data_IF_382818440341
#
_entry.id   IF_382818440341
#
_cell.length_a   1.000
_cell.length_b   1.000
_cell.length_c   1.000
_cell.angle_alpha   90.00
_cell.angle_beta   90.00
_cell.angle_gamma   90.00
#
_symmetry.space_group_name_H-M   'P 1'
#
loop_
_entity.id
_entity.type
_entity.pdbx_description
1 polymer ?
#
# COMPACT_ATOMS: atom_id res chain seq x y z
N UNK A 1 19.14 -15.24 -18.33
CA UNK A 1 19.76 -14.13 -18.38
C UNK A 1 19.66 -12.68 -17.17
N UNK A 2 18.50 -12.41 -17.33
CA UNK A 2 18.09 -11.26 -16.41
C UNK A 2 18.84 -11.83 -15.32
N UNK A 3 18.57 -12.47 -14.23
CA UNK A 3 18.54 -13.11 -13.15
C UNK A 3 20.19 -12.76 -12.93
N UNK A 4 21.29 -13.58 -13.36
CA UNK A 4 22.35 -13.42 -13.62
C UNK A 4 22.83 -11.63 -14.31
N UNK A 5 22.63 -11.04 -15.10
CA UNK A 5 22.94 -9.69 -15.33
C UNK A 5 22.21 -8.85 -13.69
N UNK A 6 21.55 -9.31 -13.52
CA UNK A 6 21.13 -8.64 -11.62
C UNK A 6 22.13 -8.75 -10.72
N UNK A 7 22.99 -10.10 -10.32
CA UNK A 7 23.79 -10.15 -9.74
C UNK A 7 24.92 -9.48 -10.13
N UNK A 8 25.43 -9.70 -11.22
CA UNK A 8 26.75 -9.50 -11.56
C UNK A 8 26.65 -7.37 -11.48
N UNK A 9 25.64 -6.88 -11.58
CA UNK A 9 25.50 -5.41 -11.77
C UNK A 9 25.06 -5.17 -10.45
N UNK A 10 24.26 -5.67 -9.08
CA UNK A 10 23.28 -5.16 -7.97
C UNK A 10 23.81 -5.78 -6.80
N UNK A 11 25.17 -6.99 -7.05
CA UNK A 11 24.64 -7.95 -5.73
C UNK A 11 26.17 -7.57 -5.71
N UNK A 12 26.92 -6.88 -4.67
CA UNK A 12 28.45 -6.81 -4.32
C UNK A 12 28.60 -8.18 -3.84
N UNK A 13 28.18 -8.81 -3.22
CA UNK A 13 28.94 -10.11 -2.57
C UNK A 13 28.53 -11.38 -3.44
N UNK A 14 28.14 -11.11 -4.57
CA UNK A 14 28.18 -12.17 -5.44
C UNK A 14 29.20 -12.44 -6.48
N UNK A 15 30.43 -12.89 -6.64
CA UNK A 15 31.32 -12.81 -7.69
C UNK A 15 30.76 -12.94 -8.71
N UNK A 16 31.13 -12.14 -10.01
CA UNK A 16 30.87 -12.17 -11.58
C UNK A 16 30.79 -13.78 -12.12
N UNK A 17 31.86 -14.35 -11.46
CA UNK A 17 31.98 -15.98 -12.16
C UNK A 17 31.34 -16.86 -11.41
N UNK A 18 30.54 -16.88 -10.32
CA UNK A 18 29.70 -17.34 -9.61
C UNK A 18 28.24 -17.14 -10.52
N UNK A 19 27.53 -15.75 -10.81
CA UNK A 19 27.08 -15.52 -11.41
C UNK A 19 26.74 -16.08 -12.33
N UNK A 20 27.61 -15.93 -13.56
CA UNK A 20 27.69 -16.61 -14.72
C UNK A 20 27.37 -18.09 -14.63
N UNK A 21 28.44 -18.63 -13.87
CA UNK A 21 28.55 -20.47 -13.76
C UNK A 21 26.86 -21.01 -13.19
N UNK A 22 26.36 -19.95 -12.28
CA UNK A 22 24.90 -20.57 -12.27
C UNK A 22 23.78 -20.53 -13.19
N UNK A 23 24.06 -19.25 -13.70
CA UNK A 23 23.28 -18.91 -14.68
C UNK A 23 23.19 -20.01 -15.92
N UNK A 24 24.45 -20.83 -16.24
CA UNK A 24 24.39 -21.69 -17.06
C UNK A 24 24.25 -22.80 -16.74
N UNK A 25 24.61 -23.47 -15.25
CA UNK A 25 23.80 -24.19 -15.20
C UNK A 25 22.06 -24.35 -14.83
N UNK A 26 21.54 -23.09 -14.69
CA UNK A 26 20.19 -22.96 -14.20
C UNK A 26 19.60 -23.14 -15.76
N UNK A 27 20.29 -22.52 -17.10
CA UNK A 27 20.11 -23.21 -18.35
C UNK A 27 19.83 -24.14 -18.49
N UNK A 28 21.01 -25.17 -18.07
CA UNK A 28 20.85 -26.48 -18.53
C UNK A 28 19.44 -27.48 -17.52
N UNK A 29 19.29 -27.30 -16.56
CA UNK A 29 18.45 -27.70 -15.95
C UNK A 29 16.83 -27.37 -15.80
N UNK A 30 16.92 -26.12 -16.50
CA UNK A 30 15.77 -25.99 -17.32
C UNK A 30 15.45 -26.41 -18.77
N UNK A 31 16.19 -27.06 -18.88
CA UNK A 31 16.09 -27.98 -20.53
C UNK A 31 16.16 -27.09 -21.47
N UNK A 32 16.81 -25.74 -21.32
CA UNK A 32 17.76 -25.02 -21.87
C UNK A 32 19.15 -24.61 -22.55
N UNK A 33 19.33 -26.38 -22.58
CA UNK A 33 20.97 -26.52 -22.61
C UNK A 33 21.87 -25.66 -24.03
N UNK A 34 20.76 -25.44 -24.83
CA UNK A 34 21.72 -25.30 -26.80
C UNK A 34 21.80 -23.97 -26.11
N UNK A 35 21.35 -22.90 -25.07
CA UNK A 35 21.66 -21.93 -25.20
C UNK A 35 22.38 -21.39 -24.12
N UNK A 36 22.84 -22.20 -23.52
CA UNK A 36 24.44 -22.04 -22.06
C UNK A 36 25.75 -21.24 -22.64
N UNK A 37 25.74 -21.52 -23.47
CA UNK A 37 26.95 -20.61 -24.57
C UNK A 37 26.32 -19.47 -24.79
N UNK A 38 25.22 -19.19 -25.09
CA UNK A 38 25.10 -17.69 -25.30
C UNK A 38 24.87 -17.17 -23.96
N UNK A 39 24.26 -17.63 -22.89
CA UNK A 39 24.24 -16.98 -21.61
C UNK A 39 25.49 -16.68 -20.90
N UNK A 40 26.32 -17.75 -21.21
CA UNK A 40 27.52 -17.91 -20.75
C UNK A 40 28.44 -16.66 -21.38
N UNK A 41 28.16 -16.40 -22.49
CA UNK A 41 28.88 -15.46 -23.52
C UNK A 41 28.59 -13.74 -23.14
N UNK A 42 27.09 -13.82 -23.13
CA UNK A 42 26.25 -12.49 -22.88
C UNK A 42 26.63 -11.99 -21.15
N UNK A 43 26.45 -12.87 -20.40
CA UNK A 43 26.92 -12.89 -18.77
C UNK A 43 28.50 -12.43 -18.77
N UNK A 44 29.48 -13.17 -19.41
CA UNK A 44 30.67 -12.53 -19.44
C UNK A 44 31.04 -10.86 -19.73
N UNK A 45 30.28 -10.96 -21.05
CA UNK A 45 30.49 -9.17 -22.01
C UNK A 45 29.67 -8.30 -20.91
N UNK A 46 28.64 -8.49 -19.79
CA UNK A 46 28.05 -7.36 -19.23
C UNK A 46 28.92 -7.69 -17.99
N UNK A 47 29.67 -8.76 -17.55
CA UNK A 47 30.32 -8.44 -16.11
C UNK A 47 31.69 -7.68 -16.73
N UNK A 48 32.17 -8.02 -17.73
CA UNK A 48 33.72 -7.04 -18.65
C UNK A 48 33.13 -5.53 -18.59
N UNK A 49 32.11 -4.98 -18.94
CA UNK A 49 31.62 -3.95 -19.40
C UNK A 49 31.01 -3.29 -17.74
N UNK A 50 30.80 -4.05 -17.06
CA UNK A 50 29.54 -2.99 -15.69
C UNK A 50 29.73 -1.74 -15.71
N UNK A 51 30.86 -1.08 -15.45
CA UNK A 51 31.22 0.30 -15.45
C UNK A 51 30.08 1.12 -16.39
N UNK A 52 30.74 0.59 -17.83
CA UNK A 52 30.48 1.49 -19.53
C UNK A 52 29.26 0.56 -20.03
N UNK A 53 28.22 0.25 -19.37
CA UNK A 53 27.29 -0.01 -20.43
C UNK A 53 26.49 0.57 -21.15
N UNK A 54 26.25 0.36 -22.30
CA UNK A 54 25.59 0.88 -23.48
C UNK A 54 24.70 1.79 -22.97
N UNK A 55 24.50 3.17 -23.41
CA UNK A 55 23.49 4.12 -22.84
C UNK A 55 22.33 3.60 -23.29
N UNK A 56 20.95 4.06 -22.88
CA UNK A 56 19.50 3.65 -22.75
C UNK A 56 19.51 4.47 -23.85
N UNK A 57 18.85 4.29 -25.26
CA UNK A 57 18.10 4.92 -26.33
C UNK A 57 17.00 6.06 -26.00
N UNK A 58 17.11 7.03 -26.54
CA UNK A 58 15.78 8.11 -25.67
C UNK A 58 15.12 8.56 -26.82
N UNK A 59 15.51 7.71 -28.04
CA UNK A 59 14.24 8.28 -29.16
C UNK A 59 12.82 8.25 -28.77
N UNK A 60 12.22 7.34 -27.68
CA UNK A 60 11.11 6.56 -27.48
C UNK A 60 10.97 6.72 -26.33
N UNK A 61 10.86 8.13 -25.41
CA UNK A 61 10.70 8.46 -24.33
C UNK A 61 9.97 7.54 -23.36
N UNK A 62 8.52 7.03 -23.39
CA UNK A 62 8.20 6.05 -23.05
C UNK A 62 8.95 4.54 -22.86
N UNK A 63 9.70 4.31 -23.80
CA UNK A 63 10.51 3.05 -23.61
C UNK A 63 12.06 3.31 -23.14
N UNK A 64 12.29 4.61 -23.19
CA UNK A 64 13.58 4.92 -22.10
C UNK A 64 13.09 5.33 -21.14
N UNK A 65 12.11 5.85 -20.31
CA UNK A 65 11.64 5.92 -18.72
C UNK A 65 11.39 4.51 -18.34
N UNK A 66 10.93 3.81 -18.87
CA UNK A 66 10.57 2.19 -18.75
C UNK A 66 11.52 1.44 -18.19
N UNK A 67 12.46 1.53 -19.16
CA UNK A 67 13.58 0.71 -19.30
C UNK A 67 14.99 1.33 -17.91
N UNK A 68 15.21 3.04 -17.93
CA UNK A 68 15.72 3.34 -16.90
C UNK A 68 15.02 3.02 -15.55
N UNK A 69 13.91 2.93 -14.89
CA UNK A 69 13.35 3.29 -14.21
C UNK A 69 12.16 1.59 -13.72
N UNK A 70 12.65 0.89 -14.72
CA UNK A 70 11.91 -0.72 -14.45
C UNK A 70 10.46 -0.72 -14.55
N UNK A 71 10.14 -0.25 -15.02
CA UNK A 71 8.31 -0.19 -15.27
C UNK A 71 7.95 -0.41 -16.55
N UNK A 72 6.99 -1.29 -16.48
CA UNK A 72 6.31 -1.74 -17.63
C UNK A 72 6.04 -0.72 -18.54
N UNK A 73 6.11 -0.31 -19.53
CA UNK A 73 5.85 0.78 -20.96
C UNK A 73 4.39 1.53 -20.64
N UNK A 74 3.31 0.32 -20.45
CA UNK A 74 1.92 0.81 -20.34
C UNK A 74 1.88 1.82 -19.57
N UNK A 75 2.61 1.37 -18.23
CA UNK A 75 2.13 2.40 -16.82
C UNK A 75 3.18 3.65 -17.43
N UNK A 76 4.36 3.39 -17.84
CA UNK A 76 5.25 4.96 -18.26
C UNK A 76 4.51 5.66 -19.12
N UNK A 77 3.56 5.37 -19.90
CA UNK A 77 2.38 6.04 -21.28
C UNK A 77 1.48 6.70 -20.45
N UNK A 78 0.87 5.67 -19.48
CA UNK A 78 -0.31 6.36 -18.56
C UNK A 78 0.41 7.48 -17.30
N UNK A 79 1.78 7.57 -17.00
CA UNK A 79 1.89 8.66 -16.20
C UNK A 79 2.44 9.47 -16.52
N UNK A 80 2.98 9.46 -17.89
CA UNK A 80 3.08 10.51 -18.97
C UNK A 80 2.12 11.28 -19.06
N UNK A 81 0.83 10.62 -19.15
CA UNK A 81 -0.62 11.78 -19.51
C UNK A 81 -1.24 11.86 -18.60
N UNK A 82 -0.84 11.75 -17.28
CA UNK A 82 -1.69 12.05 -15.94
C UNK A 82 -1.08 12.78 -15.63
N UNK A 83 0.31 13.15 -15.18
CA UNK A 83 1.36 14.08 -14.23
C UNK A 83 2.26 15.13 -14.97
N UNK A 84 2.18 14.66 -16.20
CA UNK A 84 3.42 14.85 -17.63
C UNK A 84 4.76 14.47 -17.66
N UNK A 85 5.97 14.91 -17.96
CA UNK A 85 6.85 14.60 -17.92
C UNK A 85 7.97 14.96 -16.50
N UNK A 86 8.21 15.61 -16.21
CA UNK A 86 8.41 16.02 -14.98
C UNK A 86 8.39 15.26 -13.88
N UNK A 87 7.19 15.11 -13.68
CA UNK A 87 6.44 14.14 -12.51
C UNK A 87 6.56 13.04 -12.59
N UNK A 88 6.26 12.51 -13.82
CA UNK A 88 6.30 11.20 -14.13
C UNK A 88 7.78 10.30 -13.72
N UNK A 89 9.01 11.18 -14.23
CA UNK A 89 9.70 10.95 -14.23
C UNK A 89 10.02 10.96 -12.44
N UNK A 90 9.73 11.90 -11.94
CA UNK A 90 9.90 11.94 -10.40
C UNK A 90 9.22 10.46 -9.86
N UNK A 91 8.27 10.62 -9.78
CA UNK A 91 7.44 9.55 -9.60
C UNK A 91 7.92 8.19 -9.84
N UNK A 92 8.51 7.64 -11.02
CA UNK A 92 8.95 6.81 -11.44
C UNK A 92 10.35 6.33 -10.59
N UNK A 93 10.89 7.51 -10.71
CA UNK A 93 12.55 7.21 -9.36
C UNK A 93 12.03 6.97 -7.95
N UNK A 94 11.37 7.86 -7.41
CA UNK A 94 11.04 7.26 -5.80
C UNK A 94 10.13 6.39 -5.91
N UNK A 95 9.29 5.66 -6.69
CA UNK A 95 8.93 4.18 -6.93
C UNK A 95 10.09 2.87 -6.71
N UNK A 96 11.75 3.60 -6.74
CA UNK A 96 12.51 2.57 -6.60
C UNK A 96 13.13 2.60 -5.12
N UNK A 97 12.98 4.05 -4.25
CA UNK A 97 13.44 3.61 -3.35
C UNK A 97 13.05 3.25 -2.53
N UNK A 98 13.77 2.70 -1.36
CA UNK A 98 14.09 2.16 -0.13
C UNK A 98 12.51 3.16 0.66
N UNK A 99 10.87 2.24 1.30
CA UNK A 99 10.09 2.95 1.43
C UNK A 99 10.57 3.11 3.11
N UNK A 100 10.57 4.39 3.66
CA UNK A 100 10.63 4.05 5.03
C UNK A 100 9.43 3.70 6.13
N UNK A 101 10.21 2.84 6.86
CA UNK A 101 9.34 1.96 7.84
C UNK A 101 8.49 3.24 8.96
N UNK A 102 7.51 3.06 9.04
CA UNK A 102 6.40 4.00 9.72
C UNK A 102 5.38 3.82 10.66
N UNK A 103 5.44 3.82 11.25
CA UNK A 103 4.25 3.34 12.44
C UNK A 103 3.15 4.68 13.12
N UNK A 104 2.14 4.36 13.56
CA UNK A 104 1.22 5.18 14.04
C UNK A 104 1.64 4.73 15.37
N UNK A 105 1.41 5.51 16.31
CA UNK A 105 1.46 5.74 18.03
C UNK A 105 0.25 5.64 18.80
N UNK A 106 0.00 4.25 19.72
CA UNK A 106 -1.07 4.13 20.32
C UNK A 106 -1.27 4.94 21.68
N UNK A 107 -2.17 6.14 20.87
CA UNK A 107 -2.55 7.06 21.99
C UNK A 107 -3.32 6.68 23.57
N UNK A 108 -3.61 5.33 23.24
CA UNK A 108 -4.69 4.78 24.50
C UNK A 108 -2.96 4.50 25.62
N UNK A 109 -2.17 3.77 25.08
CA UNK A 109 -1.09 3.11 25.61
C UNK A 109 -0.19 4.24 26.11
N UNK A 110 0.06 5.12 25.32
CA UNK A 110 1.90 5.75 25.26
C UNK A 110 1.54 7.02 24.30
N UNK A 111 2.23 8.07 24.91
CA UNK A 111 2.53 9.10 23.37
C UNK A 111 4.07 8.63 22.55
N UNK A 112 4.11 10.17 21.83
CA UNK A 112 5.03 9.87 20.69
C UNK A 112 6.37 10.42 21.77
N UNK A 113 6.80 11.08 22.59
CA UNK A 113 7.84 11.20 23.09
C UNK A 113 8.11 9.81 23.76
N UNK A 114 7.60 9.16 24.79
CA UNK A 114 7.57 8.08 25.31
C UNK A 114 8.41 7.22 24.42
N UNK A 115 7.26 7.04 23.49
CA UNK A 115 7.48 5.84 22.33
C UNK A 115 8.94 5.86 21.94
N UNK A 116 9.14 6.92 21.41
CA UNK A 116 10.68 7.33 20.92
C UNK A 116 11.96 6.90 21.75
N UNK A 117 11.70 7.57 23.51
CA UNK A 117 12.71 7.00 24.41
C UNK A 117 13.15 5.16 24.36
N UNK A 118 11.72 4.79 24.24
CA UNK A 118 11.38 2.92 24.81
C UNK A 118 12.03 2.49 23.34
N UNK A 119 12.07 3.22 22.16
CA UNK A 119 12.68 2.37 20.86
C UNK A 119 13.97 2.92 20.62
N UNK A 120 14.81 3.50 21.61
CA UNK A 120 15.89 4.20 21.62
C UNK A 120 16.77 3.27 22.61
N UNK A 121 15.90 2.76 23.63
CA UNK A 121 16.81 1.70 24.72
C UNK A 121 16.28 0.09 23.62
N UNK A 122 16.49 0.28 22.64
CA UNK A 122 15.84 -1.10 21.31
C UNK A 122 17.08 -1.28 20.29
N UNK A 123 17.57 0.04 20.11
CA UNK A 123 18.79 0.86 19.42
C UNK A 123 18.39 1.28 17.90
N UNK A 124 16.64 1.32 18.34
CA UNK A 124 15.64 1.74 16.93
C UNK A 124 15.50 3.58 17.13
N UNK A 125 15.97 3.82 15.41
CA UNK A 125 15.78 5.18 16.33
C UNK A 125 14.38 6.10 15.51
N UNK A 126 14.28 6.49 16.03
CA UNK A 126 12.10 7.52 15.66
C UNK A 126 12.53 8.70 15.58
N UNK A 127 11.62 9.02 14.73
CA UNK A 127 11.68 10.19 14.45
C UNK A 127 9.96 10.90 14.18
N UNK A 128 9.18 11.78 14.66
CA UNK A 128 8.40 12.37 14.26
C UNK A 128 7.63 12.37 12.97
N UNK A 129 6.67 12.45 11.85
CA UNK A 129 6.50 12.19 10.73
C UNK A 129 6.34 13.26 10.39
N UNK A 130 6.98 13.97 8.96
CA UNK A 130 6.68 15.82 9.12
C UNK A 130 5.56 16.53 9.72
N UNK A 131 4.76 15.51 8.63
CA UNK A 131 3.11 15.87 8.23
C UNK A 131 2.05 15.97 8.63
N UNK A 132 2.32 14.26 9.23
CA UNK A 132 1.04 13.44 9.96
C UNK A 132 1.14 13.23 11.46
N UNK A 133 0.56 13.62 12.08
CA UNK A 133 0.57 13.84 13.57
C UNK A 133 0.17 12.94 14.22
N UNK A 134 1.28 12.19 15.43
CA UNK A 134 1.08 10.67 16.22
C UNK A 134 1.93 9.60 15.16
N UNK A 135 2.59 9.94 13.78
CA UNK A 135 3.08 9.15 13.20
C UNK A 135 4.57 8.93 13.56
N UNK A 136 5.20 8.07 13.33
CA UNK A 136 6.96 8.20 13.54
C UNK A 136 7.45 7.13 12.41
N UNK A 137 8.80 7.86 12.16
CA UNK A 137 9.25 7.12 11.46
C UNK A 137 10.62 6.32 11.72
N UNK A 138 10.52 4.86 11.89
CA UNK A 138 11.58 4.20 12.36
C UNK A 138 12.84 3.78 11.22
N UNK A 139 14.00 3.76 11.72
CA UNK A 139 15.38 3.48 11.33
C UNK A 139 16.30 2.12 12.04
N UNK A 140 16.44 1.05 11.56
CA UNK A 140 17.23 0.32 12.93
C UNK A 140 16.23 -0.68 13.03
N UNK A 141 14.88 -0.71 13.06
CA UNK A 141 14.13 -1.98 13.46
C UNK A 141 14.10 -2.91 13.39
N UNK A 142 14.82 -4.16 12.49
CA UNK A 142 15.20 -4.86 12.29
C UNK A 142 13.23 -5.72 12.06
N UNK A 143 13.26 -6.88 12.50
CA UNK A 143 12.26 -7.24 12.98
C UNK A 143 11.03 -6.94 14.28
N UNK A 144 10.43 -5.87 14.09
CA UNK A 144 9.70 -5.22 14.41
C UNK A 144 8.42 -5.98 15.64
N UNK A 145 8.27 -7.18 15.43
CA UNK A 145 7.47 -8.57 16.25
C UNK A 145 8.28 -8.86 17.28
N UNK A 146 9.84 -8.69 17.50
CA UNK A 146 10.55 -8.84 18.75
C UNK A 146 10.37 -7.76 19.44
N UNK A 147 10.33 -6.51 19.37
CA UNK A 147 9.93 -5.58 20.34
C UNK A 147 8.91 -5.48 21.30
N UNK A 148 9.85 -5.08 22.34
CA UNK A 148 8.26 -5.24 23.66
C UNK A 148 7.32 -3.84 23.44
N UNK A 149 7.27 -2.71 22.45
CA UNK A 149 6.46 -1.77 22.44
C UNK A 149 5.86 -2.32 21.45
N UNK A 150 5.83 -2.98 20.19
CA UNK A 150 5.02 -3.38 19.56
C UNK A 150 4.21 -4.70 19.93
N UNK A 151 4.81 -5.45 20.66
CA UNK A 151 3.76 -6.78 21.71
C UNK A 151 3.07 -6.38 22.48
N UNK A 152 3.29 -5.22 23.00
CA UNK A 152 2.46 -4.62 24.12
C UNK A 152 1.61 -3.69 23.38
N UNK A 153 1.64 -3.11 21.73
CA UNK A 153 0.68 -2.61 21.31
C UNK A 153 0.58 -1.21 21.18
N UNK A 154 1.79 -0.96 21.78
CA UNK A 154 2.13 1.00 21.60
C UNK A 154 2.27 1.43 20.82
N UNK A 155 2.10 0.72 19.33
CA UNK A 155 2.40 0.90 18.48
C UNK A 155 1.55 -0.10 17.13
N UNK A 156 1.51 1.00 15.65
CA UNK A 156 0.53 0.29 14.91
C UNK A 156 1.85 0.39 13.41
N UNK A 157 1.77 -0.20 13.00
CA UNK A 157 2.25 -0.42 11.39
C UNK A 157 1.60 -0.14 10.34
N UNK A 158 1.92 1.29 10.14
CA UNK A 158 0.60 2.12 9.50
C UNK A 158 1.22 3.03 8.48
N UNK A 159 0.93 3.18 6.46
CA UNK A 159 1.36 4.42 6.32
C UNK A 159 0.59 5.57 6.48
N UNK A 160 1.44 6.78 6.74
CA UNK A 160 1.26 7.97 6.71
C UNK A 160 -0.15 8.45 5.79
N UNK A 161 -0.30 7.98 4.63
CA UNK A 161 -1.67 8.73 3.98
C UNK A 161 -2.56 7.91 4.06
N UNK A 162 -2.56 6.16 4.71
CA UNK A 162 -3.45 5.36 5.34
C UNK A 162 -4.15 6.18 7.08
N UNK A 163 -2.97 6.61 7.42
CA UNK A 163 -3.29 7.75 8.59
C UNK A 163 -4.31 8.82 8.39
N UNK A 164 -3.88 9.38 7.15
CA UNK A 164 -4.43 10.43 6.84
C UNK A 164 -6.19 10.09 6.60
N UNK A 165 -6.37 9.49 6.10
CA UNK A 165 -7.83 9.21 5.65
C UNK A 165 -8.32 8.55 6.87
N UNK A 166 -8.14 8.17 8.27
CA UNK A 166 -8.36 8.25 9.41
C UNK A 166 -8.66 9.49 9.94
N UNK A 167 -7.87 10.58 9.80
CA UNK A 167 -7.57 11.48 10.48
C UNK A 167 -9.25 12.55 9.68
N UNK A 168 -9.39 12.46 8.52
CA UNK A 168 -10.22 13.42 7.82
C UNK A 168 -11.49 12.91 7.89
N UNK A 169 -11.50 11.49 8.47
CA UNK A 169 -12.94 10.95 8.43
C UNK A 169 -13.75 11.80 9.83
N UNK A 170 -12.79 12.00 11.29
CA UNK A 170 -12.74 12.86 11.81
C UNK A 170 -13.52 12.29 13.15
N UNK A 171 -13.76 10.86 12.99
CA UNK A 171 -14.41 9.99 14.03
C UNK A 171 -14.26 10.51 15.63
N UNK A 172 -15.36 10.51 16.56
CA UNK A 172 -15.07 10.73 17.57
C UNK A 172 -15.62 9.96 18.62
N UNK A 173 -15.29 9.67 19.76
CA UNK A 173 -15.59 8.60 21.13
C UNK A 173 -17.25 8.78 20.96
N UNK A 174 -17.92 7.55 20.89
CA UNK A 174 -18.90 7.15 21.12
C UNK A 174 -19.59 7.14 19.61
N UNK A 175 -19.22 7.52 18.33
CA UNK A 175 -19.92 7.35 17.12
C UNK A 175 -20.15 5.96 16.80
N UNK A 176 -20.81 5.32 15.73
CA UNK A 176 -20.83 4.00 15.50
C UNK A 176 -20.09 4.31 13.90
N UNK A 177 -19.20 3.42 13.37
CA UNK A 177 -18.25 3.43 12.73
C UNK A 177 -18.62 2.04 11.45
N UNK A 178 -18.30 2.32 10.51
CA UNK A 178 -18.35 0.78 9.11
C UNK A 178 -17.23 0.78 8.62
N UNK A 179 -16.24 0.20 8.71
CA UNK A 179 -15.42 0.37 7.53
C UNK A 179 -15.28 -1.44 6.61
N UNK A 180 -16.07 -0.71 5.14
CA UNK A 180 -16.61 -1.70 4.71
C UNK A 180 -15.28 -2.96 3.48
N UNK A 181 -13.81 -2.67 3.87
CA UNK A 181 -13.28 -2.99 3.08
C UNK A 181 -12.09 -3.30 4.34
N UNK A 182 -12.37 -3.90 5.76
CA UNK A 182 -11.13 -3.45 6.46
C UNK A 182 -10.06 -3.60 6.64
N UNK A 183 -10.11 -5.49 5.94
CA UNK A 183 -8.71 -6.02 6.07
C UNK A 183 -7.30 -5.93 5.81
N UNK A 184 -6.39 -5.30 5.87
CA UNK A 184 -5.82 -5.99 7.46
C UNK A 184 -6.66 -5.76 9.03
N UNK A 185 -7.43 -4.30 8.88
CA UNK A 185 -7.69 -3.77 9.94
C UNK A 185 -7.05 -1.95 10.78
N UNK A 186 -6.31 -1.55 9.38
CA UNK A 186 -5.53 -0.43 9.85
C UNK A 186 -5.82 0.43 10.27
N UNK A 187 -7.23 1.03 9.21
CA UNK A 187 -8.07 2.23 9.28
C UNK A 187 -8.82 2.08 10.65
N UNK A 188 -9.70 0.72 10.48
CA UNK A 188 -10.66 0.43 11.35
C UNK A 188 -9.60 0.50 13.54
N UNK A 189 -8.36 0.79 13.30
CA UNK A 189 -7.82 0.36 14.56
C UNK A 189 -7.59 1.76 14.48
N UNK A 190 -7.26 2.52 13.77
CA UNK A 190 -6.59 3.82 13.59
C UNK A 190 -7.91 4.91 13.82
N UNK A 191 -9.20 4.88 13.94
CA UNK A 191 -10.76 4.93 13.98
C UNK A 191 -11.07 4.82 15.37
N UNK A 192 -10.60 3.39 15.96
CA UNK A 192 -10.19 3.23 17.65
C UNK A 192 -9.67 4.15 17.97
N UNK A 193 -8.57 4.55 17.48
CA UNK A 193 -7.61 5.36 18.64
C UNK A 193 -8.55 6.53 18.68
N UNK A 194 -8.80 6.93 17.65
CA UNK A 194 -9.43 8.64 17.80
C UNK A 194 -10.56 8.35 18.52
N UNK A 195 -11.49 7.44 18.46
CA UNK A 195 -12.34 7.28 19.43
C UNK A 195 -12.04 7.10 20.57
N UNK A 196 -11.34 6.82 21.05
CA UNK A 196 -10.69 6.30 22.83
C UNK A 196 -11.46 4.92 23.02
N UNK A 197 -11.59 4.35 22.22
CA UNK A 197 -12.15 2.84 21.94
C UNK A 197 -13.72 2.99 22.87
N UNK A 198 -14.00 3.82 22.64
CA UNK A 198 -15.70 4.04 22.65
C UNK A 198 -16.38 4.04 21.52
N UNK A 199 -17.48 3.45 21.58
CA UNK A 199 -18.74 3.36 20.64
C UNK A 199 -18.92 1.86 19.94
N UNK A 200 -18.85 2.30 18.29
CA UNK A 200 -18.74 0.57 18.02
C UNK A 200 -18.16 0.89 16.18
N UNK A 201 -17.40 -0.40 16.06
CA UNK A 201 -17.03 -0.06 14.71
C UNK A 201 -16.93 -1.30 14.39
N UNK A 202 -17.63 -1.44 13.32
CA UNK A 202 -17.65 -2.98 12.60
C UNK A 202 -16.65 -2.97 11.27
N UNK A 203 -16.11 -3.86 11.10
CA UNK A 203 -14.73 -4.39 10.54
C UNK A 203 -15.24 -5.25 9.49
N UNK A 204 -15.88 -4.67 8.26
CA UNK A 204 -16.07 -5.86 6.91
C UNK A 204 -15.15 -6.43 6.04
N UNK A 205 -14.94 -7.36 6.02
CA UNK A 205 -14.19 -7.68 4.44
C UNK A 205 -14.48 -9.00 3.91
N UNK A 206 -14.61 -8.75 2.22
CA UNK A 206 -15.44 -10.27 1.45
C UNK A 206 -14.13 -11.01 2.55
N UNK A 207 -13.43 -11.21 2.31
CA UNK A 207 -12.48 -12.58 2.40
C UNK A 207 -12.79 -13.15 4.09
N UNK A 208 -13.30 -13.65 4.73
CA UNK A 208 -13.66 -14.43 6.03
C UNK A 208 -12.09 -14.96 6.79
N UNK A 209 -11.52 -15.32 6.11
CA UNK A 209 -9.74 -15.61 6.22
C UNK A 209 -9.14 -14.76 7.05
N UNK A 210 -9.25 -13.44 6.15
CA UNK A 210 -8.62 -12.19 6.52
C UNK A 210 -8.98 -11.57 7.93
N UNK A 211 -10.19 -11.73 8.42
CA UNK A 211 -11.08 -10.99 9.36
C UNK A 211 -9.65 -11.53 10.86
N UNK A 212 -9.43 -12.97 10.52
CA UNK A 212 -8.35 -13.47 11.99
C UNK A 212 -7.49 -12.24 12.25
N UNK A 213 -6.57 -11.65 11.11
CA UNK A 213 -6.01 -10.21 11.16
C UNK A 213 -6.24 -9.22 12.07
N UNK A 214 -7.74 -8.99 11.58
CA UNK A 214 -8.27 -7.52 12.32
C UNK A 214 -8.84 -8.27 13.53
N UNK A 215 -8.74 -9.27 14.51
CA UNK A 215 -9.09 -9.90 15.35
C UNK A 215 -7.68 -9.96 16.25
N UNK A 216 -6.54 -10.38 15.55
CA UNK A 216 -5.10 -10.24 15.88
C UNK A 216 -4.40 -9.25 16.41
N UNK A 217 -4.80 -7.94 15.75
CA UNK A 217 -4.53 -6.70 15.45
C UNK A 217 -5.27 -6.28 16.92
N UNK A 218 -6.54 -6.02 16.83
CA UNK A 218 -7.58 -5.29 17.61
C UNK A 218 -6.58 -6.10 19.04
N UNK A 219 -6.95 -7.24 19.34
CA UNK A 219 -6.60 -7.82 20.65
C UNK A 219 -4.96 -7.21 21.08
N UNK A 220 -4.13 -7.48 19.97
CA UNK A 220 -2.53 -6.40 20.48
C UNK A 220 -2.83 -5.24 20.82
N UNK A 221 -3.25 -4.31 20.13
CA UNK A 221 -3.89 -3.19 20.52
C UNK A 221 -5.02 -2.80 21.59
N UNK A 222 -5.23 -4.32 21.76
CA UNK A 222 -6.20 -3.97 23.71
C UNK A 222 -7.69 -3.06 23.06
N UNK A 223 -8.04 -3.38 21.73
CA UNK A 223 -9.58 -2.24 21.24
C UNK A 223 -10.05 -4.00 21.32
N UNK A 224 -11.72 -2.81 21.93
CA UNK A 224 -12.68 -2.95 22.58
C UNK A 224 -13.46 -3.36 21.28
N UNK A 225 -13.70 -1.84 20.78
CA UNK A 225 -14.92 -1.36 20.10
C UNK A 225 -15.25 -2.13 18.59
N UNK A 226 -13.96 -3.18 18.42
CA UNK A 226 -13.87 -3.41 16.79
C UNK A 226 -14.85 -5.04 16.72
N UNK A 227 -16.11 -4.93 15.90
CA UNK A 227 -16.75 -5.92 15.42
C UNK A 227 -16.01 -6.34 13.97
N UNK A 228 -15.05 -7.63 13.94
CA UNK A 228 -15.22 -8.12 12.50
C UNK A 228 -16.24 -8.85 12.17
N UNK A 229 -16.47 -8.30 10.65
CA UNK A 229 -18.01 -9.12 9.65
C UNK A 229 -17.06 -9.53 8.76
N UNK A 230 -18.37 -10.92 8.20
CA UNK A 230 -17.59 -11.01 6.86
C UNK A 230 -18.78 -10.82 5.93
N UNK A 231 -18.58 -10.21 5.26
CA UNK A 231 -19.35 -10.30 3.32
C UNK A 231 -18.96 -9.05 2.56
N UNK A 232 -19.45 -9.38 1.57
CA UNK A 232 -19.61 -8.61 0.30
C UNK A 232 -20.41 -7.42 0.57
N UNK A 233 -19.36 -6.34 0.23
CA UNK A 233 -19.70 -5.21 0.85
C UNK A 233 -20.36 -4.33 -0.21
N UNK A 234 -20.68 -4.85 -1.47
CA UNK A 234 -21.52 -4.98 -2.47
C UNK A 234 -23.02 -5.08 -2.40
N UNK A 235 -23.13 -5.87 -1.39
CA UNK A 235 -24.46 -6.38 -1.29
C UNK A 235 -25.00 -5.90 0.25
N UNK A 236 -26.28 -5.37 -0.23
CA UNK A 236 -27.17 -4.08 1.02
C UNK A 236 -27.30 -5.30 2.53
N UNK A 237 -27.11 -4.90 3.86
CA UNK A 237 -27.66 -5.55 4.49
C UNK A 237 -28.71 -4.46 5.25
N UNK A 238 -29.78 -4.69 5.24
CA UNK A 238 -30.94 -3.83 6.05
C UNK A 238 -31.10 -3.39 7.55
N UNK A 239 -30.13 -4.47 8.12
CA UNK A 239 -29.65 -3.96 9.72
C UNK A 239 -28.44 -3.00 9.73
N UNK A 240 -28.22 -2.82 8.74
CA UNK A 240 -27.04 -1.38 8.93
C UNK A 240 -27.63 -0.09 7.82
N UNK A 241 -28.85 0.18 7.13
CA UNK A 241 -29.63 1.21 6.84
C UNK A 241 -29.54 2.17 7.48
N UNK A 242 -28.93 3.77 6.97
CA UNK A 242 -29.00 4.78 8.20
C UNK A 242 -28.41 3.93 9.43
N UNK A 243 -27.07 3.65 9.68
CA UNK A 243 -26.96 3.53 11.11
C UNK A 243 -25.77 4.18 11.42
N UNK A 244 -24.79 4.37 10.43
CA UNK A 244 -23.19 4.43 10.77
C UNK A 244 -23.39 6.13 11.36
N UNK A 245 -22.45 6.69 11.88
CA UNK A 245 -21.82 7.95 11.66
C UNK A 245 -21.02 8.12 10.64
N UNK A 246 -19.77 7.31 10.59
CA UNK A 246 -18.67 7.44 9.70
C UNK A 246 -19.02 5.93 8.96
N UNK A 247 -18.92 6.25 7.63
CA UNK A 247 -18.22 5.08 6.47
C UNK A 247 -17.46 4.91 6.05
N UNK A 248 -16.25 3.99 6.08
CA UNK A 248 -15.28 4.20 5.61
C UNK A 248 -15.12 3.20 4.17
N UNK A 249 -14.59 3.27 3.19
CA UNK A 249 -14.91 2.80 2.07
C UNK A 249 -13.31 2.86 1.52
N UNK A 250 -12.56 1.89 1.74
CA UNK A 250 -10.83 1.85 1.42
C UNK A 250 -11.10 0.62 0.54
N UNK A 251 -11.11 0.91 -0.96
CA UNK A 251 -12.12 0.23 -1.84
C UNK A 251 -10.64 -0.56 -2.51
N UNK A 252 -11.26 -1.84 -2.92
CA UNK A 252 -9.78 -2.65 -3.54
C UNK A 252 -9.73 -1.95 -4.61
N UNK A 253 -8.20 -1.88 -5.30
CA UNK A 253 -8.05 -0.50 -6.08
C UNK A 253 -6.51 -1.23 -6.94
N UNK A 254 -6.36 -0.60 -8.11
CA UNK A 254 -5.01 -0.74 -8.67
C UNK A 254 -3.61 -0.98 -8.03
N UNK A 255 -3.22 -0.43 -6.91
CA UNK A 255 -2.41 -0.18 -6.07
C UNK A 255 -1.16 1.01 -6.88
N UNK A 256 -1.38 0.95 -7.37
CA UNK A 256 -0.08 2.02 -8.34
C UNK A 256 0.08 2.96 -7.61
N UNK A 257 -0.34 3.61 -6.67
CA UNK A 257 0.59 4.63 -5.69
C UNK A 257 1.03 4.06 -4.61
N UNK A 258 1.59 2.94 -4.09
CA UNK A 258 2.20 1.87 -3.49
C UNK A 258 3.32 1.09 -4.03
N UNK A 259 3.30 1.14 -5.21
CA UNK A 259 4.69 0.49 -5.87
C UNK A 259 6.28 0.24 -5.24
N UNK A 260 6.49 1.54 -4.37
CA UNK A 260 7.94 1.48 -3.41
C UNK A 260 7.56 0.81 -2.78
N UNK A 261 6.27 -0.11 -2.14
CA UNK A 261 6.47 -0.80 -0.79
C UNK A 261 5.56 -2.37 -1.33
N UNK A 262 5.11 -2.30 -2.86
CA UNK A 262 5.01 -3.41 -3.27
C UNK A 262 5.14 -3.58 -4.76
N UNK A 263 6.32 -3.74 -4.90
CA UNK A 263 7.11 -3.30 -6.44
C UNK A 263 7.00 -4.35 -7.16
N UNK A 264 6.19 -5.21 -7.09
CA UNK A 264 5.24 -6.24 -7.87
C UNK A 264 4.22 -5.87 -8.51
N UNK A 265 3.57 -5.20 -7.88
CA UNK A 265 1.72 -4.20 -7.99
C UNK A 265 2.64 -3.45 -9.52
N UNK A 266 2.99 -3.16 -9.82
CA UNK A 266 3.90 -2.17 -11.04
C UNK A 266 3.46 -3.42 -12.75
N UNK A 267 3.73 -4.66 -12.26
CA UNK A 267 4.03 -6.02 -13.34
C UNK A 267 2.65 -6.46 -13.71
N UNK A 268 1.59 -5.91 -12.87
CA UNK A 268 -0.06 -6.04 -13.13
C UNK A 268 -0.49 -5.52 -14.52
N UNK A 269 -1.05 -6.53 -15.47
CA UNK A 269 -2.11 -5.90 -16.77
C UNK A 269 -3.02 -4.62 -16.48
N UNK A 270 -2.43 -4.28 -17.72
CA UNK A 270 -3.35 -2.45 -17.88
C UNK A 270 -5.14 -3.69 -17.71
N UNK A 271 -5.29 -4.63 -18.69
CA UNK A 271 -6.53 -5.33 -18.76
C UNK A 271 -7.43 -5.45 -17.68
N UNK A 272 -6.50 -6.03 -16.34
CA UNK A 272 -6.99 -6.33 -15.24
C UNK A 272 -7.39 -4.97 -14.21
N UNK A 273 -7.48 -3.95 -15.02
CA UNK A 273 -7.77 -2.73 -14.06
C UNK A 273 -8.99 -2.43 -14.65
N UNK A 274 -9.31 -2.45 -15.65
CA UNK A 274 -10.82 -2.30 -15.86
C UNK A 274 -12.09 -2.30 -15.38
N UNK A 275 -11.91 -3.31 -14.31
CA UNK A 275 -13.24 -3.86 -13.39
C UNK A 275 -13.21 -3.25 -12.45
N UNK A 276 -11.99 -2.29 -11.98
CA UNK A 276 -12.17 -2.16 -10.74
C UNK A 276 -13.02 -0.58 -10.75
N UNK A 277 -12.94 0.11 -11.15
CA UNK A 277 -14.13 1.12 -10.57
C UNK A 277 -15.30 0.44 -10.69
N UNK A 278 -15.75 -0.55 -11.58
CA UNK A 278 -17.24 -1.10 -11.39
C UNK A 278 -17.52 -1.57 -10.01
N UNK A 279 -16.34 -2.36 -9.37
CA UNK A 279 -16.31 -2.52 -8.09
C UNK A 279 -16.33 -1.24 -7.01
N UNK A 280 -15.83 -0.73 -7.46
CA UNK A 280 -15.98 0.78 -6.57
C UNK A 280 -16.93 1.18 -6.61
N UNK A 281 -18.07 1.24 -7.40
CA UNK A 281 -18.98 2.27 -7.63
C UNK A 281 -19.87 1.75 -7.13
N UNK A 282 -19.86 0.54 -7.24
CA UNK A 282 -21.25 -0.62 -6.83
C UNK A 282 -20.62 -0.82 -5.15
N UNK A 283 -19.40 -0.72 -4.43
CA UNK A 283 -19.05 -0.39 -3.33
C UNK A 283 -19.71 1.09 -2.57
N UNK A 284 -19.45 1.93 -3.60
CA UNK A 284 -19.69 3.19 -2.86
C UNK A 284 -21.50 3.43 -2.80
N UNK A 285 -22.30 3.22 -3.92
CA UNK A 285 -23.50 3.33 -3.91
C UNK A 285 -23.73 2.43 -2.78
N UNK A 286 -23.52 1.50 -2.55
CA UNK A 286 -24.25 0.57 -1.12
C UNK A 286 -23.69 1.03 0.15
N UNK A 287 -22.38 1.80 0.29
CA UNK A 287 -21.90 2.49 1.76
C UNK A 287 -22.91 3.49 1.78
N UNK A 288 -23.46 4.11 0.84
CA UNK A 288 -24.03 5.68 0.92
C UNK A 288 -25.49 4.82 2.09
N UNK A 289 -26.22 3.62 1.28
CA UNK A 289 -27.30 3.40 2.52
C UNK A 289 -27.17 2.96 3.79
N UNK A 290 -25.77 2.87 3.60
CA UNK A 290 -25.45 2.88 5.43
C UNK A 290 -25.46 4.00 6.39
N UNK A 291 -24.94 5.45 5.77
CA UNK A 291 -25.05 6.14 6.15
C UNK A 291 -25.33 7.00 6.85
N UNK A 292 -25.96 7.10 8.25
CA UNK A 292 -26.74 7.91 8.97
C UNK A 292 -26.81 9.42 8.44
N UNK A 293 -28.52 10.04 8.73
CA UNK A 293 -28.13 11.62 8.07
C UNK A 293 -27.21 12.20 8.50
N UNK A 294 -26.73 13.02 8.41
CA UNK A 294 -26.07 14.07 8.98
C UNK A 294 -24.33 13.51 8.86
N UNK A 295 -24.53 11.84 8.93
CA UNK A 295 -22.77 11.23 8.37
C UNK A 295 -22.29 11.65 7.73
N UNK A 296 -20.71 10.75 7.95
CA UNK A 296 -19.36 10.64 6.51
C UNK A 296 -19.32 9.70 6.09
N UNK A 297 -19.27 9.55 4.60
CA UNK A 297 -19.30 8.73 3.62
C UNK A 297 -17.35 9.12 3.23
N UNK A 298 -16.35 8.15 3.40
CA UNK A 298 -15.37 8.59 3.51
C UNK A 298 -14.86 7.06 2.23
N UNK A 299 -14.54 7.87 0.75
CA UNK A 299 -13.71 7.42 0.16
C UNK A 299 -12.03 7.11 -0.21
N UNK A 300 -11.66 6.04 0.06
CA UNK A 300 -10.17 6.15 -0.17
C UNK A 300 -9.45 4.75 -1.10
N UNK A 301 -8.34 4.91 -1.58
CA UNK A 301 -7.37 4.00 -2.62
C UNK A 301 -6.03 4.17 -2.41
N UNK A 302 -5.38 2.67 -2.69
CA UNK A 302 -4.13 3.64 -3.02
C UNK A 302 -3.42 3.27 -3.85
N UNK A 303 -4.41 4.30 -4.70
CA UNK A 303 -3.45 4.06 -6.76
C UNK A 303 -3.30 5.54 -6.77
N UNK A 304 -3.42 5.69 -7.74
CA UNK A 304 -2.92 7.31 -8.48
C UNK A 304 -3.72 7.74 -9.75
N UNK A 305 -4.60 6.35 -10.09
CA UNK A 305 -5.59 6.64 -12.00
C UNK A 305 -6.59 7.64 -11.58
N UNK A 306 -6.89 8.36 -12.01
CA UNK A 306 -8.16 9.55 -12.14
C UNK A 306 -9.35 8.31 -12.28
N UNK A 307 -9.26 7.53 -13.03
CA UNK A 307 -10.46 6.71 -13.46
C UNK A 307 -11.05 5.71 -11.83
N UNK A 308 -9.75 5.38 -10.91
CA UNK A 308 -10.61 4.80 -9.82
C UNK A 308 -10.34 5.77 -8.42
N UNK A 309 -10.38 6.84 -8.71
CA UNK A 309 -10.34 8.16 -7.77
C UNK A 309 -11.50 9.26 -8.48
N UNK A 310 -10.93 10.18 -8.61
CA UNK A 310 -12.11 11.69 -8.88
C UNK A 310 -12.94 11.25 -10.08
N UNK A 311 -12.88 10.10 -10.89
CA UNK A 311 -13.99 9.69 -11.70
C UNK A 311 -15.01 9.05 -11.32
N UNK A 312 -14.62 8.35 -10.52
CA UNK A 312 -15.54 7.53 -9.27
C UNK A 312 -16.35 8.38 -8.53
N UNK A 313 -15.41 8.82 -7.74
CA UNK A 313 -16.14 10.01 -6.88
C UNK A 313 -17.37 11.09 -7.55
N UNK A 314 -16.23 12.00 -8.69
CA UNK A 314 -17.63 12.76 -9.38
C UNK A 314 -18.78 12.06 -9.74
N UNK A 315 -18.96 10.93 -10.80
CA UNK A 315 -20.01 9.71 -10.93
C UNK A 315 -20.90 9.36 -9.57
N UNK A 316 -20.53 8.91 -8.56
CA UNK A 316 -21.38 9.37 -7.29
C UNK A 316 -22.09 10.49 -7.19
N UNK A 317 -21.52 11.56 -7.27
CA UNK A 317 -22.09 12.65 -6.52
C UNK A 317 -23.10 13.08 -7.68
N UNK A 318 -23.15 12.57 -9.22
CA UNK A 318 -24.15 12.90 -9.90
C UNK A 318 -25.49 12.13 -9.40
N UNK A 319 -25.03 10.96 -8.95
CA UNK A 319 -26.31 10.00 -9.06
C UNK A 319 -26.71 10.32 -7.39
N UNK A 320 -26.11 10.81 -6.81
CA UNK A 320 -26.17 10.71 -5.21
C UNK A 320 -26.19 12.27 -4.76
N UNK A 321 -27.67 12.96 -4.69
CA UNK A 321 -27.81 14.35 -4.58
C UNK A 321 -28.05 14.38 -3.25
N UNK A 322 -28.04 14.05 -2.29
CA UNK A 322 -28.07 14.17 -0.62
C UNK A 322 -26.92 14.09 -0.34
N UNK A 323 -25.44 13.82 -1.21
CA UNK A 323 -23.98 14.09 -0.55
C UNK A 323 -23.40 15.16 -1.40
N UNK A 324 -22.47 15.74 -0.31
CA UNK A 324 -21.65 16.99 -1.23
C UNK A 324 -20.49 16.35 -0.54
N UNK A 325 -19.77 17.07 -1.74
CA UNK A 325 -17.99 17.01 -1.16
C UNK A 325 -17.70 17.99 -0.25
N UNK A 326 -17.22 17.54 1.07
CA UNK A 326 -16.69 18.36 2.15
C UNK A 326 -14.65 18.86 1.65
#
# INVERSE_FOLDING_TARGET
LRLGAYQILYLDRVPDSAAVNTSVELAKISGRGQASGLVNAVLRKIAQNKTALPPIPERDEAKYLSIRYSHPKWLVKRLLSILGREEAEAFLAANNDTPPLTVQVNPLKTNAESLIKELEGWGVKATPHPWVPGCLELTGAGDLTTLAPFREGKLLVQDPAARLVSLIAGVQPGQKVLDLCAAPGGKSFSAAFAMEDKGEIVSCDLHKNKLKRIQEGAARLDLTSITPSAGDGRVFRPEWAERFDTVLVDAPCSGLGIIRKKPDVRYKKADDLFTLPVIQTALLDNAAQYVAPGGVLVYSTCTILPEENEQVTDAFLTEHSDFCRD
#
